data_IF_011040018098
#
_entry.id   IF_011040018098
#
_cell.length_a   1.000
_cell.length_b   1.000
_cell.length_c   1.000
_cell.angle_alpha   90.00
_cell.angle_beta   90.00
_cell.angle_gamma   90.00
#
_symmetry.space_group_name_H-M   'P 1'
#
loop_
_entity.id
_entity.type
_entity.pdbx_description
1 polymer ?
#
# COMPACT_ATOMS: atom_id res chain seq x y z
N UNK A 1 -6.48 -21.26 2.80
CA UNK A 1 -7.78 -20.95 2.91
C UNK A 1 -8.40 -21.20 2.33
N UNK A 2 -9.56 -21.91 1.87
CA UNK A 2 -10.73 -22.18 1.58
C UNK A 2 -11.71 -21.47 0.25
N UNK A 3 -11.30 -21.10 -0.92
CA UNK A 3 -12.30 -20.16 -1.24
C UNK A 3 -13.43 -20.46 -1.50
N UNK A 4 -13.72 -19.00 -1.40
CA UNK A 4 -15.50 -19.12 -1.49
C UNK A 4 -16.59 -19.67 -2.23
N UNK A 5 -17.32 -20.39 -2.31
CA UNK A 5 -18.28 -20.79 -3.19
C UNK A 5 -19.42 -19.64 -3.24
N UNK A 6 -19.61 -18.75 -3.75
CA UNK A 6 -20.19 -17.90 -4.12
C UNK A 6 -21.53 -18.02 -5.06
N UNK A 7 -21.57 -19.08 -5.94
CA UNK A 7 -22.59 -19.64 -6.75
C UNK A 7 -23.83 -20.64 -5.39
N UNK A 8 -23.34 -20.50 -4.57
CA UNK A 8 -24.03 -21.33 -3.12
C UNK A 8 -24.85 -20.01 -2.45
N UNK A 9 -25.00 -18.87 -2.71
CA UNK A 9 -25.59 -17.99 -1.88
C UNK A 9 -26.15 -17.19 -3.00
N UNK A 10 -27.55 -16.42 -2.59
CA UNK A 10 -28.32 -15.63 -3.83
C UNK A 10 -28.06 -14.43 -4.08
N UNK A 11 -28.11 -13.72 -4.72
CA UNK A 11 -27.38 -12.33 -5.13
C UNK A 11 -27.83 -11.26 -4.13
N UNK A 12 -28.84 -11.19 -3.39
CA UNK A 12 -28.80 -10.49 -2.51
C UNK A 12 -27.39 -9.90 -1.32
N UNK A 13 -26.82 -11.33 -0.99
CA UNK A 13 -26.15 -11.72 -0.10
C UNK A 13 -24.92 -10.76 -0.77
N UNK A 14 -24.16 -10.98 -2.02
CA UNK A 14 -23.28 -10.79 -2.54
C UNK A 14 -23.37 -9.18 -2.63
N UNK A 15 -24.72 -8.63 -3.14
CA UNK A 15 -24.48 -6.91 -2.94
C UNK A 15 -24.84 -6.48 -1.61
N UNK A 16 -25.14 -7.21 -1.24
CA UNK A 16 -24.91 -6.87 0.42
C UNK A 16 -23.79 -6.81 0.72
N UNK A 17 -22.89 -7.71 0.63
CA UNK A 17 -21.29 -8.00 1.65
C UNK A 17 -20.41 -6.79 0.70
N UNK A 18 -20.99 -6.20 -0.80
CA UNK A 18 -19.94 -5.72 -1.62
C UNK A 18 -20.44 -3.99 -1.23
N UNK A 19 -21.55 -3.73 -0.99
CA UNK A 19 -21.82 -2.36 -0.83
C UNK A 19 -22.00 -2.33 1.06
N UNK A 20 -21.47 -3.30 1.86
CA UNK A 20 -21.66 -2.80 3.52
C UNK A 20 -20.10 -2.26 3.34
N UNK A 21 -19.34 -1.88 2.82
CA UNK A 21 -17.51 -1.87 3.01
C UNK A 21 -18.02 -0.24 2.85
N UNK A 22 -16.15 0.42 3.36
CA UNK A 22 -16.08 1.21 3.46
C UNK A 22 -15.93 2.24 1.69
N UNK A 23 -15.62 1.16 0.89
CA UNK A 23 -15.51 1.81 -0.30
C UNK A 23 -14.29 1.79 -0.99
N UNK A 24 -14.00 2.55 -2.02
CA UNK A 24 -12.19 2.53 -2.64
C UNK A 24 -11.80 3.79 -2.17
N UNK A 25 -12.27 4.52 -0.68
CA UNK A 25 -11.72 5.58 -0.26
C UNK A 25 -10.33 5.32 0.28
N UNK A 26 -10.72 4.22 1.47
CA UNK A 26 -9.72 3.96 2.29
C UNK A 26 -7.91 3.23 1.16
N UNK A 27 -8.39 2.67 -0.12
CA UNK A 27 -6.86 2.17 -0.93
C UNK A 27 -6.47 3.58 -1.63
N UNK A 28 -7.29 4.21 -2.22
CA UNK A 28 -6.98 5.70 -2.70
C UNK A 28 -6.16 6.38 -1.63
N UNK A 29 -6.63 6.81 -0.19
CA UNK A 29 -5.60 7.04 0.40
C UNK A 29 -4.19 6.47 1.09
N UNK A 30 -4.43 4.92 1.44
CA UNK A 30 -2.74 4.10 0.73
C UNK A 30 -2.38 4.56 0.01
N UNK A 31 -2.78 4.53 -1.41
CA UNK A 31 -2.35 4.89 -2.84
C UNK A 31 -1.28 6.26 -2.62
N UNK A 32 -2.28 6.99 -2.30
CA UNK A 32 -1.42 8.62 -1.44
C UNK A 32 -0.14 8.40 -0.48
N UNK A 33 -0.44 8.09 0.15
CA UNK A 33 0.25 7.63 1.37
C UNK A 33 1.89 7.47 0.82
N UNK A 34 1.63 5.82 0.07
CA UNK A 34 2.53 4.72 -0.57
C UNK A 34 3.28 5.95 -1.75
N UNK A 35 3.01 6.73 -2.57
CA UNK A 35 3.26 7.59 -3.57
C UNK A 35 4.07 8.55 -2.88
N UNK A 36 3.81 9.01 -1.91
CA UNK A 36 4.55 10.03 -1.12
C UNK A 36 5.78 9.44 -0.18
N UNK A 37 5.46 8.24 0.17
CA UNK A 37 6.66 7.36 0.76
C UNK A 37 7.62 7.19 -0.15
N UNK A 38 7.20 6.83 -1.37
CA UNK A 38 8.22 6.40 -2.62
C UNK A 38 9.07 7.46 -2.87
N UNK A 39 8.24 9.11 -2.89
CA UNK A 39 8.80 10.29 -3.44
C UNK A 39 10.07 10.81 -2.89
N UNK A 40 9.95 10.00 -1.03
CA UNK A 40 10.89 10.52 -0.07
C UNK A 40 11.70 9.84 -0.06
N UNK A 41 11.77 8.54 -0.42
CA UNK A 41 12.76 7.67 -0.19
C UNK A 41 13.60 7.73 -1.64
N UNK A 42 13.19 7.89 -2.69
CA UNK A 42 13.96 8.38 -3.88
C UNK A 42 14.38 9.89 -4.03
N UNK A 43 14.04 10.97 -3.27
CA UNK A 43 14.97 12.37 -2.36
C UNK A 43 16.11 11.71 -2.06
N UNK A 44 15.64 10.93 -0.89
CA UNK A 44 16.64 10.76 0.77
C UNK A 44 17.78 10.37 -0.05
N UNK A 45 18.02 8.67 -1.57
CA UNK A 45 18.73 8.15 -1.92
C UNK A 45 19.90 9.03 -3.15
N UNK A 46 18.78 10.22 -3.84
CA UNK A 46 19.26 11.61 -4.63
C UNK A 46 20.58 12.00 -3.61
N UNK A 47 20.26 12.69 -2.07
CA UNK A 47 20.23 13.48 -1.32
C UNK A 47 21.76 12.97 -0.51
N UNK A 48 21.90 11.47 -0.54
CA UNK A 48 22.80 10.74 -0.10
C UNK A 48 23.64 10.31 -0.91
N UNK A 49 23.50 10.49 -2.07
CA UNK A 49 24.42 9.96 -3.52
C UNK A 49 25.14 11.02 -3.82
N UNK A 50 24.28 12.91 -3.63
CA UNK A 50 25.13 13.84 -3.54
C UNK A 50 26.07 14.18 -2.21
N UNK A 51 25.51 13.56 -1.19
CA UNK A 51 26.88 14.13 0.02
C UNK A 51 27.49 13.01 -0.55
N UNK A 52 27.39 11.66 -0.31
CA UNK A 52 28.99 10.95 -0.68
C UNK A 52 29.91 11.14 -2.22
N UNK A 53 29.18 11.99 -3.23
CA UNK A 53 29.97 12.55 -3.98
C UNK A 53 30.45 13.19 -3.94
N UNK A 54 30.33 14.23 -2.90
CA UNK A 54 30.94 15.83 -2.15
C UNK A 54 32.06 15.14 -1.21
N UNK A 55 31.73 14.28 -0.46
CA UNK A 55 32.82 13.40 0.29
C UNK A 55 33.90 12.50 -0.55
N UNK A 56 33.48 12.32 -1.93
CA UNK A 56 34.44 11.80 -2.56
C UNK A 56 35.47 13.06 -3.62
N UNK A 57 34.84 13.82 -3.48
CA UNK A 57 35.30 14.97 -4.25
C UNK A 57 36.79 15.57 -3.45
N UNK A 58 36.16 15.68 -1.67
CA UNK A 58 37.21 16.89 -0.65
C UNK A 58 38.15 15.92 -0.35
N UNK A 59 37.79 14.45 0.30
CA UNK A 59 38.64 13.54 0.76
C UNK A 59 39.43 12.75 -0.42
N UNK A 60 40.97 12.21 0.03
CA UNK A 60 41.81 10.82 -0.46
C UNK A 60 41.87 10.46 0.25
N UNK A 61 41.80 9.10 -0.67
CA UNK A 61 43.14 7.60 0.18
C UNK A 61 42.00 7.14 0.71
N UNK A 62 42.03 5.75 1.28
CA UNK A 62 41.40 4.65 1.81
C UNK A 62 39.99 4.79 2.74
N UNK A 63 40.43 5.52 3.85
CA UNK A 63 39.27 6.39 4.43
C UNK A 63 37.71 6.52 3.89
N UNK A 64 38.04 7.48 2.63
CA UNK A 64 36.65 7.71 1.97
C UNK A 64 36.28 6.84 0.82
N UNK A 65 37.16 6.13 0.73
CA UNK A 65 36.39 4.30 -0.52
C UNK A 65 35.68 3.47 0.68
N UNK A 66 36.40 3.29 2.04
CA UNK A 66 35.51 2.55 3.16
C UNK A 66 34.13 3.35 3.46
N UNK A 67 34.49 4.15 3.33
CA UNK A 67 33.05 5.28 3.63
C UNK A 67 32.12 5.06 2.15
N UNK A 68 32.64 4.90 0.98
CA UNK A 68 31.42 5.21 0.19
C UNK A 68 30.72 3.48 -0.36
N UNK A 69 31.84 2.65 0.33
CA UNK A 69 31.79 1.38 0.21
C UNK A 69 30.81 0.97 1.76
N UNK A 70 30.80 1.52 2.32
CA UNK A 70 29.61 1.49 3.85
C UNK A 70 28.16 1.84 3.46
N UNK A 71 28.59 3.08 2.72
CA UNK A 71 27.32 3.55 2.46
C UNK A 71 26.24 2.70 1.29
N UNK A 72 27.04 2.04 0.16
CA UNK A 72 26.50 1.72 -0.78
C UNK A 72 25.33 0.90 -0.86
N UNK A 73 25.24 -0.20 -0.03
CA UNK A 73 24.14 -1.17 0.33
C UNK A 73 22.69 -0.42 0.65
N UNK A 74 23.20 0.61 1.55
CA UNK A 74 21.94 1.82 2.26
C UNK A 74 21.38 2.82 0.97
N UNK A 75 22.09 3.06 0.12
CA UNK A 75 21.54 3.71 -1.28
C UNK A 75 21.13 2.84 -1.75
N UNK A 76 21.44 1.99 -2.23
CA UNK A 76 20.82 1.08 -3.32
C UNK A 76 19.10 0.50 -2.42
N UNK A 77 19.20 0.37 -0.67
CA UNK A 77 18.27 -0.25 -0.32
C UNK A 77 16.90 1.12 -0.34
N UNK A 78 17.27 2.34 -0.50
CA UNK A 78 16.53 3.82 -0.03
C UNK A 78 15.85 3.87 -1.64
N UNK A 79 16.52 3.04 -3.02
CA UNK A 79 16.26 3.32 -4.47
C UNK A 79 15.03 1.99 -4.25
N UNK A 80 15.10 1.12 -3.61
CA UNK A 80 14.65 -0.19 -4.23
C UNK A 80 13.35 -0.31 -3.34
N UNK A 81 13.19 0.68 -2.33
CA UNK A 81 12.37 0.86 -1.55
C UNK A 81 10.87 1.96 -1.84
N UNK A 82 11.74 2.53 -2.61
CA UNK A 82 10.99 3.47 -3.06
C UNK A 82 10.27 3.17 -4.41
N UNK A 83 11.15 2.18 -4.95
CA UNK A 83 10.22 1.20 -6.23
C UNK A 83 9.16 0.55 -5.36
N UNK A 84 9.55 -0.50 -4.28
CA UNK A 84 8.41 -1.18 -3.81
C UNK A 84 7.25 -0.27 -3.18
N UNK A 85 6.97 0.84 -3.03
CA UNK A 85 6.21 1.96 -1.95
C UNK A 85 5.40 2.06 -3.32
N UNK A 86 6.33 2.43 -4.73
CA UNK A 86 5.41 2.40 -5.70
C UNK A 86 4.61 1.48 -6.37
N UNK A 87 5.18 0.93 -6.32
CA UNK A 87 4.65 -0.63 -6.85
C UNK A 87 3.20 -0.98 -5.94
N UNK A 88 3.61 -1.05 -4.73
CA UNK A 88 2.62 -1.39 -3.76
C UNK A 88 1.20 -0.16 -3.92
N UNK A 89 1.23 1.09 -4.22
CA UNK A 89 0.92 1.93 -4.64
C UNK A 89 -0.61 1.45 -5.97
N UNK A 90 0.70 1.19 -7.00
CA UNK A 90 -0.31 0.92 -8.22
C UNK A 90 -0.70 -0.30 -7.88
N UNK A 91 -0.85 -1.59 -7.11
CA UNK A 91 -1.78 -2.44 -6.48
C UNK A 91 -3.06 -2.43 -5.76
N UNK A 92 -2.81 -0.93 -4.89
CA UNK A 92 -3.95 -0.28 -4.34
C UNK A 92 -4.88 0.11 -5.40
N UNK A 93 -4.47 0.68 -6.28
CA UNK A 93 -5.69 0.84 -7.42
C UNK A 93 -6.07 0.41 -8.05
N UNK A 94 -4.98 -0.78 -8.38
CA UNK A 94 -5.88 -1.83 -9.32
C UNK A 94 -6.83 -2.58 -8.47
N UNK A 95 -6.67 -2.15 -7.24
CA UNK A 95 -7.77 -3.28 -6.03
C UNK A 95 -8.97 -2.15 -6.16
N UNK A 96 -8.80 -0.93 -6.07
CA UNK A 96 -9.94 -0.11 -5.83
C UNK A 96 -10.69 -0.30 -7.37
N UNK A 97 -10.21 -0.32 -8.28
CA UNK A 97 -10.51 0.26 -9.67
C UNK A 97 -11.43 -1.59 -9.72
N UNK A 98 -10.64 -2.54 -9.19
CA UNK A 98 -11.94 -3.95 -9.08
C UNK A 98 -12.55 -3.95 -8.17
N UNK A 99 -12.62 -3.20 -7.16
CA UNK A 99 -14.08 -2.96 -6.66
C UNK A 99 -14.98 -2.10 -7.20
N UNK A 100 -14.49 -1.04 -7.81
CA UNK A 100 -15.77 0.21 -8.26
C UNK A 100 -16.01 -0.90 -9.79
N UNK A 101 -15.42 -1.54 -10.10
CA UNK A 101 -16.02 -1.92 -11.51
C UNK A 101 -16.94 -3.46 -10.94
N UNK A 102 -16.14 -3.98 -10.19
CA UNK A 102 -17.73 -5.11 -9.02
C UNK A 102 -19.23 -4.47 -9.13
N UNK A 103 -18.96 -3.21 -8.06
CA UNK A 103 -19.80 -2.42 -8.18
C UNK A 103 -20.66 -1.94 -8.82
N UNK A 104 -19.93 -1.55 -9.91
CA UNK A 104 -21.41 -1.27 -11.33
C UNK A 104 -21.58 -2.54 -11.68
N UNK A 105 -21.19 -3.51 -11.41
CA UNK A 105 -22.05 -4.41 -12.48
C UNK A 105 -22.54 -5.44 -11.58
N UNK A 106 -22.93 -4.97 -10.13
CA UNK A 106 -23.44 -5.80 -9.32
C UNK A 106 -25.07 -5.57 -9.24
N UNK A 107 -25.77 -6.23 -9.58
CA UNK A 107 -27.06 -5.52 -9.22
C UNK A 107 -27.84 -5.28 -7.76
N UNK A 108 -28.36 -4.02 -8.06
CA UNK A 108 -28.65 -3.05 -6.80
C UNK A 108 -29.93 -4.49 -5.51
N UNK A 109 -29.78 -4.27 -4.67
CA UNK A 109 -30.94 -4.73 -3.14
C UNK A 109 -32.14 -3.74 -3.84
N UNK A 110 -31.92 -2.41 -4.37
CA UNK A 110 -33.70 -2.21 -5.04
C UNK A 110 -33.42 -3.11 -5.80
N UNK A 111 -32.80 -3.08 -7.04
CA UNK A 111 -33.45 -3.90 -8.34
C UNK A 111 -33.61 -5.57 -8.18
N UNK A 112 -33.25 -6.17 -6.88
CA UNK A 112 -33.71 -7.81 -6.50
C UNK A 112 -34.83 -7.07 -5.44
N UNK A 113 -35.67 -6.25 -4.83
CA UNK A 113 -36.11 -6.33 -3.92
C UNK A 113 -37.74 -5.65 -5.14
N UNK A 114 -37.15 -5.18 -6.30
CA UNK A 114 -38.59 -4.87 -6.86
C UNK A 114 -38.69 -6.47 -7.78
N UNK A 115 -37.64 -6.88 -8.05
CA UNK A 115 -37.79 -8.30 -9.32
C UNK A 115 -38.87 -9.08 -8.15
N UNK A 116 -38.61 -9.46 -6.61
CA UNK A 116 -39.00 -10.36 -5.80
C UNK A 116 -40.67 -9.54 -5.58
N UNK A 117 -40.88 -8.20 -5.49
CA UNK A 117 -42.47 -7.89 -5.56
C UNK A 117 -42.63 -7.68 -6.72
N UNK A 118 -42.76 -7.83 -7.82
CA UNK A 118 -43.24 -7.76 -8.98
C UNK A 118 -43.03 -9.47 -8.95
N UNK A 119 -42.65 -10.36 -8.80
CA UNK A 119 -42.80 -11.88 -8.78
C UNK A 119 -44.01 -12.01 -7.95
N UNK A 120 -43.81 -11.48 -6.82
CA UNK A 120 -45.31 -12.05 -6.12
C UNK A 120 -46.23 -11.19 -6.03
N UNK A 121 -46.46 -9.97 -6.85
CA UNK A 121 -47.62 -9.53 -7.63
C UNK A 121 -48.49 -9.89 -8.81
N UNK A 122 -47.58 -10.65 -9.64
CA UNK A 122 -47.93 -11.66 -10.79
C UNK A 122 -48.18 -12.91 -10.25
N UNK A 123 -47.74 -13.64 -9.82
CA UNK A 123 -48.29 -15.13 -9.14
C UNK A 123 -49.52 -14.71 -8.52
N UNK A 124 -49.56 -13.76 -7.36
CA UNK A 124 -50.81 -13.40 -6.52
C UNK A 124 -51.85 -13.35 -7.66
N UNK A 125 -51.85 -12.87 -8.75
CA UNK A 125 -52.71 -12.36 -10.06
C UNK A 125 -53.22 -13.35 -11.19
N UNK A 126 -52.23 -14.28 -11.16
CA UNK A 126 -52.17 -15.30 -12.09
C UNK A 126 -53.69 -16.57 -12.02
N UNK A 127 -54.50 -15.58 -12.06
CA UNK A 127 -55.80 -16.28 -12.30
C UNK A 127 -55.83 -16.85 -14.21
N UNK A 128 -56.03 -18.29 -14.43
CA UNK A 128 -56.61 -18.54 -15.50
C UNK A 128 -55.20 -18.95 -15.81
N UNK A 129 -53.93 -18.72 -15.09
CA UNK A 129 -52.52 -18.48 -16.16
C UNK A 129 -52.30 -17.39 -17.01
N UNK A 130 -52.76 -16.16 -16.68
CA UNK A 130 -52.64 -15.05 -17.62
C UNK A 130 -51.64 -14.06 -17.34
N UNK A 131 -50.58 -14.85 -16.47
CA UNK A 131 -49.68 -14.18 -15.76
C UNK A 131 -48.46 -15.50 -16.14
N UNK A 132 -48.59 -16.13 -16.62
CA UNK A 132 -47.77 -17.16 -17.03
C UNK A 132 -46.70 -16.29 -17.80
N UNK A 133 -46.39 -15.69 -19.04
CA UNK A 133 -45.49 -15.21 -19.77
C UNK A 133 -44.47 -14.00 -18.67
N UNK A 134 -45.13 -13.14 -17.92
CA UNK A 134 -44.89 -12.52 -17.57
C UNK A 134 -44.18 -13.02 -15.65
N UNK A 135 -44.08 -14.40 -15.39
CA UNK A 135 -43.83 -14.66 -14.43
C UNK A 135 -42.21 -15.24 -14.64
N UNK A 136 -42.37 -15.70 -16.20
CA UNK A 136 -41.09 -16.43 -16.68
C UNK A 136 -40.18 -15.67 -17.06
N UNK A 137 -40.47 -14.25 -17.64
CA UNK A 137 -40.16 -13.29 -17.59
C UNK A 137 -38.77 -13.20 -16.34
N UNK A 138 -39.80 -11.95 -15.72
CA UNK A 138 -39.41 -12.09 -13.99
C UNK A 138 -38.63 -13.05 -13.57
N UNK A 139 -38.79 -14.01 -14.06
CA UNK A 139 -37.68 -15.24 -13.33
C UNK A 139 -36.17 -15.59 -14.35
N UNK A 140 -36.45 -15.09 -15.23
CA UNK A 140 -35.53 -14.74 -16.24
C UNK A 140 -34.65 -13.79 -15.85
N UNK A 141 -34.84 -12.73 -15.12
CA UNK A 141 -34.46 -11.16 -15.06
C UNK A 141 -33.51 -11.85 -13.54
N UNK A 142 -34.50 -12.31 -12.74
CA UNK A 142 -33.61 -12.64 -11.63
C UNK A 142 -32.25 -13.77 -11.76
N UNK A 143 -32.79 -14.78 -12.72
CA UNK A 143 -31.33 -16.02 -13.18
C UNK A 143 -30.32 -15.08 -13.95
N UNK A 144 -30.31 -13.72 -14.54
CA UNK A 144 -29.23 -12.49 -14.57
C UNK A 144 -28.88 -11.97 -13.96
N UNK A 145 -29.60 -11.83 -12.27
CA UNK A 145 -29.20 -11.30 -11.37
C UNK A 145 -28.20 -12.54 -10.45
N UNK A 146 -28.63 -13.56 -10.54
CA UNK A 146 -27.11 -14.93 -10.10
C UNK A 146 -25.98 -14.61 -10.60
N UNK A 147 -25.93 -13.53 -11.80
CA UNK A 147 -24.25 -13.68 -12.51
C UNK A 147 -23.58 -12.88 -11.27
N UNK A 148 -24.50 -12.04 -10.05
CA UNK A 148 -23.90 -11.67 -9.10
C UNK A 148 -22.11 -12.11 -8.57
N UNK A 149 -22.59 -13.98 -8.21
CA UNK A 149 -21.71 -14.61 -8.00
C UNK A 149 -20.31 -14.56 -8.73
N UNK A 150 -20.32 -14.55 -10.26
CA UNK A 150 -19.52 -14.47 -11.09
C UNK A 150 -18.75 -13.57 -10.84
N UNK A 151 -19.39 -11.83 -10.71
CA UNK A 151 -18.81 -10.45 -10.31
C UNK A 151 -17.89 -10.86 -9.03
N UNK A 152 -18.21 -11.41 -8.03
CA UNK A 152 -17.75 -11.71 -6.70
C UNK A 152 -16.47 -12.54 -6.65
N UNK A 153 -16.88 -13.42 -7.70
CA UNK A 153 -15.27 -14.63 -8.30
C UNK A 153 -14.17 -13.59 -8.86
N UNK A 154 -15.08 -12.76 -9.71
CA UNK A 154 -13.69 -11.90 -10.52
C UNK A 154 -13.04 -10.83 -9.71
N UNK A 155 -14.12 -10.21 -8.40
CA UNK A 155 -13.17 -9.61 -7.72
C UNK A 155 -12.60 -10.28 -6.76
N UNK A 156 -12.86 -11.27 -6.25
CA UNK A 156 -12.05 -12.32 -5.37
C UNK A 156 -10.68 -12.65 -5.82
N UNK A 157 -10.45 -12.97 -7.34
CA UNK A 157 -9.30 -13.13 -7.96
C UNK A 157 -8.35 -12.31 -8.33
N UNK A 158 -9.12 -10.80 -9.14
CA UNK A 158 -7.79 -9.73 -8.65
C UNK A 158 -7.75 -9.27 -7.52
N UNK A 159 -8.00 -9.04 -6.53
CA UNK A 159 -7.98 -9.18 -5.01
C UNK A 159 -6.55 -9.74 -4.54
N UNK A 160 -7.28 -11.04 -5.05
CA UNK A 160 -5.71 -12.10 -4.30
C UNK A 160 -5.00 -11.76 -5.16
N UNK A 161 -4.64 -11.80 -6.62
CA UNK A 161 -3.63 -11.49 -7.47
C UNK A 161 -2.79 -10.08 -7.03
N UNK A 162 -3.22 -9.03 -6.36
CA UNK A 162 -2.72 -7.87 -6.33
C UNK A 162 -2.24 -7.77 -4.80
N UNK A 163 -3.01 -8.43 -4.18
CA UNK A 163 -2.13 -8.99 -2.84
C UNK A 163 -1.31 -9.88 -2.77
N UNK A 164 -1.22 -10.41 -3.70
CA UNK A 164 0.26 -11.75 -3.86
C UNK A 164 1.27 -11.17 -4.95
N UNK A 165 1.21 -9.98 -5.18
CA UNK A 165 1.65 -9.37 -6.61
C UNK A 165 2.62 -7.89 -5.48
N UNK A 166 1.96 -7.13 -4.02
CA UNK A 166 2.80 -6.69 -3.42
C UNK A 166 3.68 -7.13 -3.54
N UNK A 167 5.29 -5.95 -2.98
CA UNK A 167 6.40 -6.17 -2.86
C UNK A 167 6.57 -6.59 -1.10
N UNK A 168 7.71 -6.90 -0.68
CA UNK A 168 7.82 -7.02 0.96
C UNK A 168 9.13 -6.47 0.93
N UNK A 169 8.53 -5.28 1.49
CA UNK A 169 10.23 -4.30 1.85
C UNK A 169 11.03 -4.79 3.01
N UNK A 170 12.25 -4.57 2.69
CA UNK A 170 13.23 -5.54 3.53
C UNK A 170 13.73 -4.04 4.55
N UNK A 171 14.04 -4.69 5.66
CA UNK A 171 14.78 -3.64 6.84
C UNK A 171 16.05 -3.31 6.33
N UNK A 172 16.17 -1.98 6.35
CA UNK A 172 17.65 -1.06 5.86
C UNK A 172 18.47 -1.87 6.32
N UNK A 173 19.89 -1.95 5.60
CA UNK A 173 21.23 -2.62 5.76
C UNK A 173 22.26 -1.84 6.86
N UNK A 174 22.59 -2.32 7.53
CA UNK A 174 23.69 -1.26 8.77
C UNK A 174 24.61 -1.09 7.69
N UNK A 175 24.61 0.15 7.84
CA UNK A 175 26.04 1.29 7.70
C UNK A 175 27.52 1.00 8.08
N UNK A 176 27.26 0.54 9.66
CA UNK A 176 28.57 0.14 10.61
C UNK A 176 28.76 -1.28 10.40
N UNK A 177 29.68 -2.17 9.92
CA UNK A 177 29.84 -3.56 9.70
C UNK A 177 30.37 -3.62 11.18
N UNK A 178 29.40 -4.33 12.02
CA UNK A 178 29.59 -5.04 13.66
C UNK A 178 30.73 -5.84 13.57
N UNK A 179 30.68 -6.72 12.22
CA UNK A 179 31.43 -8.27 11.92
C UNK A 179 33.14 -7.92 12.60
N UNK A 180 33.61 -6.68 12.69
CA UNK A 180 34.38 -6.45 13.49
C UNK A 180 34.57 -6.68 15.12
N UNK A 181 34.97 -7.93 15.85
CA UNK A 181 34.27 -7.85 16.61
C UNK A 181 35.36 -6.93 18.10
N UNK A 182 35.66 -5.88 17.81
CA UNK A 182 35.96 -5.25 18.58
C UNK A 182 34.74 -4.66 19.41
N UNK A 183 33.92 -4.89 20.53
CA UNK A 183 33.03 -4.10 21.63
C UNK A 183 33.90 -2.96 21.53
N UNK A 184 32.53 -1.91 21.63
CA UNK A 184 33.71 -0.43 21.62
C UNK A 184 34.05 -0.44 23.09
N UNK A 185 34.95 -0.06 22.68
CA UNK A 185 35.90 0.18 23.97
C UNK A 185 35.40 1.58 24.46
N UNK A 186 34.31 1.85 25.95
CA UNK A 186 34.09 2.79 26.33
C UNK A 186 35.02 4.01 25.95
N UNK A 187 35.12 4.99 24.97
CA UNK A 187 35.80 5.93 24.99
C UNK A 187 36.19 6.71 26.64
N UNK A 188 37.23 6.85 26.77
CA UNK A 188 37.75 7.36 28.06
C UNK A 188 37.22 9.00 27.89
N UNK A 189 36.73 9.64 28.79
CA UNK A 189 36.50 11.34 28.65
C UNK A 189 37.87 11.83 28.85
N UNK A 190 38.25 12.57 27.47
CA UNK A 190 39.01 13.04 27.66
C UNK A 190 39.64 13.00 25.51
N UNK A 191 38.97 12.58 24.98
CA UNK A 191 39.70 11.57 23.38
C UNK A 191 38.38 13.03 22.76
N UNK A 192 38.84 14.13 22.14
CA UNK A 192 38.00 14.94 21.20
C UNK A 192 37.77 13.69 19.82
N UNK A 193 36.35 13.79 20.54
CA UNK A 193 35.19 12.93 18.66
C UNK A 193 35.49 13.60 17.72
N UNK A 194 36.24 12.51 16.55
CA UNK A 194 36.19 12.99 15.09
C UNK A 194 35.13 14.22 15.12
N UNK A 195 34.15 13.15 15.53
CA UNK A 195 32.13 13.30 15.18
C UNK A 195 32.19 15.34 15.03
N UNK A 196 32.38 16.18 16.08
CA UNK A 196 31.83 17.45 16.50
C UNK A 196 32.84 18.02 15.40
N UNK A 197 34.42 17.86 15.21
CA UNK A 197 34.93 18.38 14.13
C UNK A 197 34.56 18.40 12.61
N UNK A 198 34.21 17.61 12.22
CA UNK A 198 33.27 16.53 10.91
C UNK A 198 32.29 17.74 10.75
N UNK A 199 31.10 17.80 11.86
CA UNK A 199 30.22 18.67 11.79
C UNK A 199 30.32 20.02 12.00
N UNK A 200 31.24 20.34 12.28
CA UNK A 200 32.25 21.73 12.21
C UNK A 200 32.50 22.53 10.74
N UNK A 201 33.00 21.49 10.43
CA UNK A 201 33.63 21.27 9.16
C UNK A 201 32.82 21.38 8.27
N UNK A 202 31.38 20.81 7.83
CA UNK A 202 30.30 21.22 6.72
C UNK A 202 29.53 22.04 7.17
N UNK A 203 29.48 23.03 8.54
CA UNK A 203 28.74 24.05 8.90
C UNK A 203 29.41 25.20 8.01
N UNK A 204 30.79 24.96 8.76
CA UNK A 204 32.02 26.67 8.03
C UNK A 204 32.22 26.10 6.22
N UNK A 205 31.71 24.86 5.71
CA UNK A 205 31.92 24.90 4.33
C UNK A 205 30.57 25.19 3.78
N UNK A 206 29.71 25.95 4.67
CA UNK A 206 28.07 26.60 4.09
C UNK A 206 26.77 26.05 4.01
N UNK A 207 26.81 24.36 5.01
CA UNK A 207 26.38 23.69 4.43
C UNK A 207 24.73 23.93 5.41
N UNK A 208 23.55 24.54 5.57
CA UNK A 208 23.00 24.55 6.77
C UNK A 208 21.98 23.66 6.53
N UNK A 209 22.36 22.52 7.53
CA UNK A 209 21.16 21.67 7.91
C UNK A 209 20.22 21.94 8.50
N UNK A 210 18.71 21.71 7.44
CA UNK A 210 17.50 22.41 8.07
C UNK A 210 17.20 21.16 9.02
N UNK A 211 17.53 21.74 10.26
CA UNK A 211 17.23 20.83 11.65
C UNK A 211 15.47 20.34 12.08
N UNK A 212 14.87 20.36 11.31
CA UNK A 212 13.79 20.31 11.18
C UNK A 212 12.52 19.33 10.56
N UNK A 213 13.24 18.53 9.63
CA UNK A 213 12.50 17.50 9.07
C UNK A 213 12.62 16.27 9.75
N UNK A 214 14.00 15.87 10.33
CA UNK A 214 14.58 14.30 10.90
C UNK A 214 13.93 13.98 12.12
N UNK A 215 13.65 15.69 13.27
CA UNK A 215 13.27 15.82 14.19
C UNK A 215 11.92 15.28 14.14
N UNK A 216 11.35 16.26 13.72
CA UNK A 216 9.40 15.99 13.17
C UNK A 216 9.16 14.65 12.81
N UNK A 217 9.42 13.94 11.99
CA UNK A 217 9.22 12.61 11.48
C UNK A 217 9.25 11.79 12.40
N UNK A 218 10.59 11.76 13.65
CA UNK A 218 10.72 10.78 14.84
C UNK A 218 9.55 11.18 15.83
N UNK A 219 9.66 12.06 15.93
CA UNK A 219 8.47 13.01 16.48
C UNK A 219 6.67 12.49 16.45
N UNK A 220 6.65 12.50 15.30
CA UNK A 220 5.67 12.21 14.51
C UNK A 220 5.32 10.46 14.64
N UNK A 221 6.61 9.88 14.58
CA UNK A 221 6.30 8.61 14.65
C UNK A 221 6.33 7.95 15.86
N UNK A 222 6.70 8.37 16.98
CA UNK A 222 6.87 7.94 18.11
C UNK A 222 5.37 8.65 18.95
N UNK A 223 4.80 9.43 18.62
CA UNK A 223 3.23 10.14 19.19
C UNK A 223 2.04 8.58 18.57
N UNK A 224 2.35 8.69 17.20
CA UNK A 224 1.60 7.51 16.69
C UNK A 224 1.54 6.18 17.38
N UNK A 225 2.59 5.73 18.12
CA UNK A 225 2.98 4.45 18.89
C UNK A 225 2.24 4.29 20.12
N UNK A 226 2.15 5.49 20.83
CA UNK A 226 0.89 5.57 22.18
C UNK A 226 0.31 5.69 21.93
N UNK A 227 -0.86 5.70 21.08
CA UNK A 227 -2.23 5.41 20.97
C UNK A 227 -3.06 4.29 19.80
N UNK A 228 -2.33 3.07 20.62
CA UNK A 228 -2.48 1.90 19.78
C UNK A 228 -3.21 1.08 21.35
#
# INVERSE_FOLDING_TARGET
>A
MTASVWMASPPEVHSTLLSAGPGPGPLHEATTARTELSAEHASVAEELTTLLGGAAAAWQGTSVQSCLDAHAPYAAWLTTTSADYAATAAEHEVAAGAYTSALATMPTLAELAVNHTTHTALVATNFFGLNTIPITLNEADYARMIQAATTMSAYQVISGATLASMPHTTPAPPILNTQNGTTPTPLKPGGLSLLPRFLIALEQAGFQFHHNTVGEALSYATARRNQI
#
